data_IF_359156562645
#
_entry.id   IF_359156562645
#
_cell.length_a   1.000
_cell.length_b   1.000
_cell.length_c   1.000
_cell.angle_alpha   90.00
_cell.angle_beta   90.00
_cell.angle_gamma   90.00
#
_symmetry.space_group_name_H-M   'P 1'
#
loop_
_entity.id
_entity.type
_entity.pdbx_description
1 polymer ?
#
# COMPACT_ATOMS: atom_id res chain seq x y z
N UNK A 1 -33.08 55.30 11.76
CA UNK A 1 -31.91 55.22 12.86
C UNK A 1 -30.45 54.80 12.60
N UNK A 2 -29.49 55.65 12.40
CA UNK A 2 -28.14 55.65 12.14
C UNK A 2 -27.47 55.19 13.36
N UNK A 3 -25.97 54.64 13.25
CA UNK A 3 -24.92 54.85 14.14
C UNK A 3 -24.24 53.21 13.75
N UNK A 4 -22.61 53.63 13.64
CA UNK A 4 -21.74 54.21 13.45
C UNK A 4 -20.40 53.55 12.91
N UNK A 5 -19.29 53.78 12.21
CA UNK A 5 -18.30 53.21 11.91
C UNK A 5 -17.15 53.16 12.74
N UNK A 6 -16.89 52.42 13.42
CA UNK A 6 -15.05 53.01 14.13
C UNK A 6 -14.10 51.82 13.59
N UNK A 7 -13.43 52.39 12.33
CA UNK A 7 -11.95 52.21 11.98
C UNK A 7 -11.12 52.35 12.96
N UNK A 8 -10.39 51.45 13.55
CA UNK A 8 -8.88 51.67 13.99
C UNK A 8 -7.73 51.25 13.25
N UNK A 9 -7.06 52.13 12.60
CA UNK A 9 -5.82 52.56 11.43
C UNK A 9 -4.59 52.82 13.14
N UNK A 10 -3.61 52.04 12.87
CA UNK A 10 -2.32 52.13 13.71
C UNK A 10 -1.10 52.58 13.24
N UNK A 11 -0.14 53.21 12.87
CA UNK A 11 0.69 53.59 12.09
C UNK A 11 1.89 53.00 12.90
N UNK A 12 2.89 52.69 11.41
CA UNK A 12 4.61 53.27 11.44
C UNK A 12 5.27 53.09 12.56
N UNK A 13 6.34 52.06 12.61
CA UNK A 13 7.57 52.16 12.76
C UNK A 13 8.87 51.35 11.86
N UNK A 14 9.44 52.04 11.67
CA UNK A 14 10.93 51.35 10.53
C UNK A 14 12.02 51.55 11.58
N UNK A 15 12.56 50.58 11.84
CA UNK A 15 14.39 51.26 12.32
C UNK A 15 15.11 49.74 11.63
N UNK A 16 15.64 50.62 10.40
CA UNK A 16 17.00 49.79 10.09
C UNK A 16 18.33 49.80 10.99
N UNK A 17 18.67 48.69 11.25
CA UNK A 17 19.94 48.64 11.67
C UNK A 17 20.54 47.32 11.67
N UNK A 18 21.75 47.73 10.47
CA UNK A 18 23.02 46.93 10.04
C UNK A 18 24.30 46.87 11.22
N UNK A 19 24.87 45.80 11.57
CA UNK A 19 26.08 46.74 11.39
C UNK A 19 26.72 44.88 11.80
N UNK A 20 28.18 45.02 11.24
CA UNK A 20 29.17 43.97 10.44
C UNK A 20 30.34 44.17 11.13
N UNK A 21 30.90 42.94 11.90
CA UNK A 21 32.18 42.60 12.26
C UNK A 21 33.35 43.61 13.10
N UNK A 22 33.69 43.53 13.89
CA UNK A 22 35.30 42.95 14.70
C UNK A 22 35.96 41.85 15.16
N UNK A 23 36.64 41.58 14.79
CA UNK A 23 37.98 40.66 15.82
C UNK A 23 38.27 41.16 16.40
N UNK A 24 39.01 40.38 17.58
CA UNK A 24 40.12 40.94 18.78
C UNK A 24 40.22 39.90 19.82
N UNK A 25 41.67 39.62 19.75
CA UNK A 25 42.14 38.67 20.44
C UNK A 25 42.69 38.69 21.97
N UNK A 26 42.73 37.90 22.75
CA UNK A 26 43.35 37.41 23.95
C UNK A 26 43.96 37.65 24.58
N UNK A 27 44.18 37.94 26.18
CA UNK A 27 45.57 37.44 26.60
C UNK A 27 44.55 36.93 28.38
N UNK A 28 44.90 35.62 28.83
CA UNK A 28 45.88 35.15 29.42
C UNK A 28 46.17 36.12 31.49
N UNK A 29 45.69 35.09 31.92
CA UNK A 29 46.88 34.66 33.42
C UNK A 29 45.51 33.82 34.69
N UNK A 30 46.32 32.36 35.66
CA UNK A 30 47.13 31.62 35.22
C UNK A 30 46.62 31.01 36.66
N UNK A 31 46.66 29.84 37.10
CA UNK A 31 47.60 29.23 38.14
C UNK A 31 47.13 27.80 38.65
N UNK A 32 48.50 26.93 38.19
CA UNK A 32 48.75 25.37 38.73
C UNK A 32 47.82 24.60 39.25
N UNK A 33 48.15 23.42 39.11
CA UNK A 33 49.48 22.50 38.98
C UNK A 33 49.43 21.02 39.12
N UNK A 34 49.22 19.41 38.46
CA UNK A 34 50.52 19.00 38.82
C UNK A 34 49.82 17.58 38.16
N UNK A 35 51.22 17.73 37.64
CA UNK A 35 51.86 16.13 36.56
C UNK A 35 50.83 15.11 35.81
N UNK A 36 51.59 14.89 34.73
CA UNK A 36 51.25 14.06 33.66
C UNK A 36 51.06 12.19 33.95
N UNK A 37 50.14 11.73 33.29
CA UNK A 37 51.04 10.48 32.99
C UNK A 37 49.96 10.04 31.22
N UNK A 38 50.68 9.92 30.55
CA UNK A 38 50.35 9.92 28.87
C UNK A 38 49.48 8.39 29.17
N UNK A 39 48.62 8.62 28.14
CA UNK A 39 47.74 7.06 27.92
C UNK A 39 47.14 7.87 26.83
N UNK A 40 47.01 7.06 25.43
CA UNK A 40 46.66 8.04 24.25
C UNK A 40 45.28 7.33 24.34
N UNK A 41 44.56 7.97 23.91
CA UNK A 41 43.11 8.11 24.31
C UNK A 41 42.77 7.68 22.33
N UNK A 42 42.61 6.96 22.38
CA UNK A 42 41.93 6.26 20.46
C UNK A 42 40.82 7.50 20.62
N UNK A 43 40.85 8.17 19.42
CA UNK A 43 39.88 8.99 19.19
C UNK A 43 38.99 8.34 18.29
N UNK A 44 37.75 7.92 18.53
CA UNK A 44 36.58 6.87 17.93
C UNK A 44 36.08 8.38 17.21
N UNK A 45 36.31 8.48 16.32
CA UNK A 45 35.08 9.14 15.34
C UNK A 45 33.92 7.89 15.67
N UNK A 46 32.93 8.80 16.18
CA UNK A 46 31.35 8.15 16.10
C UNK A 46 31.65 8.84 14.46
N UNK A 47 31.76 8.26 13.66
CA UNK A 47 30.88 8.25 12.16
C UNK A 47 29.55 7.58 12.09
N UNK A 48 28.86 8.26 13.02
CA UNK A 48 27.55 7.73 12.59
C UNK A 48 26.82 8.23 11.16
N UNK A 49 27.47 7.05 10.34
CA UNK A 49 26.77 6.93 9.41
C UNK A 49 25.30 6.67 9.65
N UNK A 50 24.45 8.22 9.05
CA UNK A 50 23.47 8.81 8.93
C UNK A 50 23.00 7.65 7.66
N UNK A 51 22.72 5.97 7.86
CA UNK A 51 22.42 5.32 6.51
C UNK A 51 21.29 6.47 5.88
N UNK A 52 20.73 7.16 5.43
CA UNK A 52 19.63 7.28 4.83
C UNK A 52 19.46 6.58 3.57
N UNK A 53 18.11 5.44 4.61
CA UNK A 53 17.32 4.70 3.67
C UNK A 53 16.54 5.61 3.40
N UNK A 54 16.79 6.15 2.35
CA UNK A 54 15.29 7.15 1.83
C UNK A 54 15.19 5.53 0.37
N UNK A 55 14.29 4.49 0.92
CA UNK A 55 13.69 4.17 -0.47
C UNK A 55 13.13 4.94 -1.03
N UNK A 56 12.93 4.71 -2.68
CA UNK A 56 12.00 5.11 -3.40
C UNK A 56 10.59 4.89 -3.10
N UNK A 57 9.93 5.57 -2.70
CA UNK A 57 7.70 5.01 -2.59
C UNK A 57 7.94 4.18 -3.53
N UNK A 58 7.25 3.38 -3.48
CA UNK A 58 6.65 2.41 -4.54
C UNK A 58 5.56 2.70 -5.06
N UNK A 59 4.43 4.22 -5.08
CA UNK A 59 3.87 4.21 -6.08
C UNK A 59 4.39 5.77 -6.73
N UNK A 60 3.91 6.29 -8.03
CA UNK A 60 4.00 7.54 -8.48
C UNK A 60 2.72 8.14 -8.32
N UNK A 61 2.63 9.55 -7.59
CA UNK A 61 1.53 10.30 -7.68
C UNK A 61 1.61 11.09 -8.99
N UNK A 62 0.61 11.08 -9.84
CA UNK A 62 0.56 12.18 -10.96
C UNK A 62 -0.75 12.81 -10.65
N UNK A 63 -0.82 14.40 -10.05
CA UNK A 63 -1.57 15.30 -9.97
C UNK A 63 -1.88 16.02 -11.14
N UNK A 64 -3.45 16.24 -11.55
CA UNK A 64 -3.45 16.75 -12.79
C UNK A 64 -5.33 17.24 -12.76
N UNK A 65 -5.64 17.64 -14.22
CA UNK A 65 -7.18 17.89 -14.21
C UNK A 65 -6.99 17.06 -15.48
N UNK A 66 -8.89 16.36 -14.93
CA UNK A 66 -9.17 15.51 -16.06
C UNK A 66 -9.46 16.40 -17.21
N UNK A 67 -9.06 16.38 -18.32
CA UNK A 67 -9.61 17.21 -19.70
C UNK A 67 -10.55 16.28 -20.73
N UNK A 68 -10.79 14.93 -20.49
CA UNK A 68 -10.80 14.15 -21.68
C UNK A 68 -11.74 12.90 -20.75
N UNK A 69 -12.97 12.63 -20.96
CA UNK A 69 -13.35 11.49 -20.41
C UNK A 69 -14.25 10.11 -21.34
N UNK A 70 -13.03 8.91 -21.52
CA UNK A 70 -13.73 8.33 -22.69
C UNK A 70 -14.37 6.78 -22.59
N UNK A 71 -15.65 6.81 -22.30
CA UNK A 71 -16.52 5.85 -21.82
C UNK A 71 -16.85 4.75 -23.36
N UNK A 72 -16.80 3.88 -23.15
CA UNK A 72 -17.31 2.67 -23.70
C UNK A 72 -17.80 1.61 -23.09
N UNK A 73 -18.83 0.63 -23.61
CA UNK A 73 -19.68 -0.50 -22.82
C UNK A 73 -18.36 -1.65 -22.40
N UNK A 74 -17.20 -1.51 -22.96
CA UNK A 74 -16.01 -2.24 -22.38
C UNK A 74 -15.16 -1.23 -21.87
N UNK A 75 -14.60 -0.42 -21.58
CA UNK A 75 -13.41 0.08 -21.06
C UNK A 75 -14.02 1.74 -20.83
N UNK A 76 -13.33 2.23 -19.61
CA UNK A 76 -13.39 3.50 -19.78
C UNK A 76 -12.22 4.47 -19.32
N UNK A 77 -11.14 5.46 -20.42
CA UNK A 77 -10.19 6.05 -19.79
C UNK A 77 -10.31 7.42 -19.66
N UNK A 78 -9.55 8.28 -18.74
CA UNK A 78 -9.57 9.62 -18.87
C UNK A 78 -8.05 9.47 -19.37
N UNK A 79 -8.10 11.11 -19.80
CA UNK A 79 -7.31 11.97 -20.18
C UNK A 79 -6.63 13.20 -18.87
N UNK A 80 -5.53 12.52 -18.28
CA UNK A 80 -5.11 13.39 -17.12
C UNK A 80 -4.03 14.69 -17.67
N UNK A 81 -4.45 16.02 -17.31
CA UNK A 81 -3.19 16.92 -17.94
C UNK A 81 -2.49 17.44 -16.40
N UNK A 82 -1.46 17.71 -16.39
CA UNK A 82 -0.45 18.79 -15.53
C UNK A 82 0.80 19.37 -16.50
N UNK A 83 0.16 20.76 -16.61
CA UNK A 83 0.71 21.60 -17.57
C UNK A 83 2.61 21.78 -17.10
N UNK A 84 2.52 21.96 -15.78
CA UNK A 84 3.37 22.67 -14.71
C UNK A 84 4.22 21.10 -14.06
N UNK A 85 4.05 19.78 -14.61
CA UNK A 85 4.51 18.76 -14.43
C UNK A 85 5.97 18.80 -14.96
N UNK A 86 7.28 18.23 -14.61
CA UNK A 86 8.48 18.53 -14.94
C UNK A 86 9.13 17.36 -16.47
N UNK A 87 7.38 16.09 -15.85
CA UNK A 87 7.62 14.42 -16.58
C UNK A 87 6.15 15.12 -17.61
N UNK A 88 5.60 13.88 -17.68
CA UNK A 88 4.64 13.86 -18.72
C UNK A 88 3.72 15.61 -18.50
N UNK A 89 3.57 15.63 -19.64
CA UNK A 89 2.40 16.83 -19.47
C UNK A 89 0.76 16.60 -19.60
N UNK A 90 0.58 15.33 -19.60
CA UNK A 90 -0.45 14.12 -20.01
C UNK A 90 0.05 13.22 -19.82
N UNK A 91 -1.11 12.23 -19.36
CA UNK A 91 -0.48 10.81 -19.27
C UNK A 91 -2.53 10.52 -19.24
N UNK A 92 -2.59 9.42 -20.65
CA UNK A 92 -4.15 8.71 -20.73
C UNK A 92 -4.20 7.03 -19.49
N UNK A 93 -4.81 7.44 -18.76
CA UNK A 93 -5.15 6.76 -17.63
C UNK A 93 -6.23 5.62 -17.83
N UNK A 94 -6.38 4.28 -18.15
CA UNK A 94 -7.06 3.20 -18.16
C UNK A 94 -7.99 3.08 -16.67
N UNK A 95 -9.49 2.74 -16.66
CA UNK A 95 -10.12 2.81 -15.73
C UNK A 95 -10.98 1.33 -15.87
N UNK A 96 -9.96 0.11 -15.09
CA UNK A 96 -10.60 -0.88 -15.03
C UNK A 96 -11.24 -1.00 -13.67
N UNK A 97 -12.11 -1.96 -13.82
CA UNK A 97 -13.00 -2.56 -12.28
C UNK A 97 -12.00 -2.57 -11.12
N UNK A 98 -10.64 -2.71 -10.82
CA UNK A 98 -9.40 -3.03 -10.33
C UNK A 98 -8.90 -1.82 -9.85
N UNK A 99 -9.41 -0.94 -10.50
CA UNK A 99 -9.08 0.66 -10.09
C UNK A 99 -9.69 1.07 -9.03
N UNK A 100 -8.99 1.84 -7.45
CA UNK A 100 -9.66 2.10 -6.58
C UNK A 100 -10.11 3.60 -7.13
N UNK A 101 -11.32 3.64 -7.41
CA UNK A 101 -11.67 5.29 -7.50
C UNK A 101 -12.35 5.79 -6.09
N UNK A 102 -12.05 6.96 -5.49
CA UNK A 102 -12.44 7.52 -4.38
C UNK A 102 -12.23 8.97 -4.19
N UNK A 103 -12.84 9.47 -3.12
CA UNK A 103 -13.29 10.98 -3.44
C UNK A 103 -12.31 11.27 -1.76
N UNK A 104 -11.36 12.88 -1.91
CA UNK A 104 -10.71 13.11 -0.81
C UNK A 104 -11.27 13.30 0.49
N UNK A 105 -12.85 14.07 -0.06
CA UNK A 105 -13.95 14.79 0.76
C UNK A 105 -14.92 13.81 1.68
N UNK A 106 -15.06 12.78 0.90
CA UNK A 106 -15.62 11.80 1.76
C UNK A 106 -14.45 10.57 2.06
N UNK A 107 -13.90 10.27 1.60
CA UNK A 107 -12.56 9.05 1.64
C UNK A 107 -13.36 7.86 0.92
N UNK A 108 -14.60 7.42 0.63
CA UNK A 108 -15.33 6.86 0.16
C UNK A 108 -15.07 6.54 -1.16
N UNK A 109 -15.35 5.01 -2.25
CA UNK A 109 -15.20 4.93 -3.42
C UNK A 109 -16.07 5.38 -4.14
N UNK A 110 -16.47 5.54 -5.30
CA UNK A 110 -17.02 6.36 -6.30
C UNK A 110 -16.97 5.28 -7.19
N UNK A 111 -17.97 5.57 -8.13
CA UNK A 111 -18.19 5.25 -9.27
C UNK A 111 -17.70 6.00 -10.61
N UNK A 112 -17.01 4.85 -11.79
CA UNK A 112 -16.56 5.47 -12.81
C UNK A 112 -17.35 6.56 -13.23
N UNK A 113 -18.55 6.73 -13.70
CA UNK A 113 -19.59 7.45 -13.74
C UNK A 113 -19.81 9.14 -12.88
N UNK A 114 -19.23 8.76 -12.08
CA UNK A 114 -18.70 10.35 -11.30
C UNK A 114 -17.67 11.16 -11.79
N UNK A 115 -17.09 10.36 -12.88
CA UNK A 115 -15.86 10.87 -13.51
C UNK A 115 -16.15 11.92 -14.46
N UNK A 116 -15.94 12.99 -14.01
CA UNK A 116 -16.28 14.45 -15.53
C UNK A 116 -14.77 15.19 -16.07
N UNK A 117 -14.63 15.56 -16.56
CA UNK A 117 -13.71 17.36 -17.52
C UNK A 117 -14.19 17.71 -16.20
N UNK A 118 -13.07 18.28 -15.81
CA UNK A 118 -12.27 19.71 -14.95
C UNK A 118 -12.18 19.06 -13.84
N UNK A 119 -12.65 17.90 -13.27
CA UNK A 119 -12.34 17.39 -12.09
C UNK A 119 -10.50 17.44 -11.69
N UNK A 120 -10.20 17.85 -10.64
CA UNK A 120 -9.09 17.61 -9.98
C UNK A 120 -8.95 16.46 -9.79
N UNK A 121 -7.53 15.51 -9.09
CA UNK A 121 -7.21 14.51 -9.32
C UNK A 121 -6.20 14.16 -8.68
N UNK A 122 -5.42 13.21 -7.73
CA UNK A 122 -4.72 12.64 -7.91
C UNK A 122 -4.49 10.69 -8.63
N UNK A 123 -3.50 10.38 -9.26
CA UNK A 123 -3.40 9.35 -9.77
C UNK A 123 -2.29 8.61 -9.33
N UNK A 124 -2.43 7.38 -8.60
CA UNK A 124 -1.30 6.62 -7.94
C UNK A 124 -1.08 5.52 -9.26
N UNK A 125 0.32 5.09 -9.49
CA UNK A 125 0.20 4.21 -10.15
C UNK A 125 1.82 3.58 -9.63
N UNK A 126 2.34 2.05 -9.54
CA UNK A 126 3.12 1.71 -9.25
C UNK A 126 4.38 2.26 -9.73
N UNK A 127 5.79 2.21 -9.78
CA UNK A 127 6.96 3.10 -9.79
C UNK A 127 7.43 1.89 -11.36
N UNK A 128 6.74 1.02 -11.27
CA UNK A 128 7.67 0.15 -12.37
C UNK A 128 6.00 -0.34 -13.78
N UNK A 129 5.00 0.66 -13.44
CA UNK A 129 3.83 0.33 -14.17
C UNK A 129 4.17 0.62 -15.90
N UNK A 130 4.10 -0.30 -16.99
CA UNK A 130 4.31 0.16 -18.18
C UNK A 130 3.40 1.01 -18.63
N UNK A 131 4.39 1.63 -19.53
CA UNK A 131 3.51 2.62 -20.38
C UNK A 131 3.68 2.79 -21.39
N UNK A 132 2.42 2.75 -22.06
CA UNK A 132 3.18 2.66 -23.80
C UNK A 132 3.76 3.60 -24.49
N UNK A 133 4.61 3.78 -25.28
CA UNK A 133 4.93 4.82 -26.20
C UNK A 133 4.82 5.75 -27.29
N UNK A 134 2.95 6.16 -27.27
CA UNK A 134 2.49 7.15 -27.73
C UNK A 134 2.67 8.38 -26.96
N UNK A 135 1.98 9.34 -27.59
CA UNK A 135 1.77 10.60 -27.03
C UNK A 135 0.30 11.09 -27.45
N UNK A 136 -0.47 11.64 -26.08
CA UNK A 136 0.12 11.04 -24.58
C UNK A 136 0.39 9.27 -24.70
N UNK A 137 1.17 9.15 -23.40
CA UNK A 137 1.32 7.84 -22.91
C UNK A 137 -0.02 7.41 -22.49
N UNK A 138 -0.07 6.24 -22.01
CA UNK A 138 -1.37 5.42 -21.62
C UNK A 138 -0.93 4.48 -20.28
N UNK A 139 -1.21 4.28 -18.98
CA UNK A 139 -0.76 3.66 -18.14
C UNK A 139 -2.11 3.04 -17.48
N UNK A 140 -1.69 2.12 -16.34
CA UNK A 140 -2.90 1.49 -15.70
C UNK A 140 -2.79 1.95 -14.05
N UNK A 141 -3.89 2.81 -13.39
CA UNK A 141 -3.08 3.10 -12.33
C UNK A 141 -3.94 2.16 -11.24
N UNK A 142 -3.57 2.30 -10.14
CA UNK A 142 -4.26 1.42 -9.21
C UNK A 142 -4.60 2.61 -8.28
N UNK A 143 -4.72 3.46 -8.06
CA UNK A 143 -5.89 4.39 -7.23
C UNK A 143 -5.86 5.25 -8.04
N UNK A 144 -7.51 6.14 -8.11
CA UNK A 144 -7.67 7.58 -8.57
C UNK A 144 -8.30 8.30 -6.89
N UNK A 145 -8.00 9.25 -6.61
CA UNK A 145 -8.68 10.18 -6.21
C UNK A 145 -9.07 11.73 -6.37
N UNK A 146 -10.68 11.58 -6.25
CA UNK A 146 -11.19 12.92 -6.94
C UNK A 146 -10.78 13.64 -5.47
N UNK A 147 -10.40 15.01 -6.35
CA UNK A 147 -10.12 16.02 -4.80
C UNK A 147 -11.16 17.48 -5.23
N UNK A 148 -12.18 17.01 -4.42
CA UNK A 148 -13.13 17.75 -4.10
C UNK A 148 -13.28 18.67 -2.85
N UNK A 149 -12.36 18.52 -1.84
CA UNK A 149 -12.28 19.28 -0.93
C UNK A 149 -11.00 20.42 -1.22
N UNK A 150 -11.32 21.91 -0.46
CA UNK A 150 -10.59 22.90 -0.96
C UNK A 150 -9.95 22.77 0.47
N UNK A 151 -9.57 22.17 1.68
CA UNK A 151 -9.01 22.11 2.33
C UNK A 151 -9.09 20.05 2.67
N UNK A 152 -8.32 19.29 1.82
CA UNK A 152 -8.30 17.91 1.74
C UNK A 152 -7.66 17.20 3.01
N UNK A 153 -7.67 16.00 3.19
CA UNK A 153 -6.83 15.35 4.04
C UNK A 153 -6.18 14.50 2.90
N UNK A 154 -5.10 14.65 3.28
CA UNK A 154 -3.67 13.86 2.70
C UNK A 154 -3.88 12.55 2.25
N UNK A 155 -3.67 12.47 1.39
CA UNK A 155 -3.35 10.78 0.67
C UNK A 155 -2.12 10.00 0.28
N UNK A 156 -2.15 9.30 0.89
CA UNK A 156 -0.74 8.44 0.81
C UNK A 156 -1.19 6.77 0.29
N UNK A 157 -0.54 7.00 -0.82
CA UNK A 157 -0.42 4.93 -1.36
C UNK A 157 0.84 4.40 -1.66
N UNK A 158 0.81 3.71 -0.55
CA UNK A 158 2.43 2.68 -0.54
C UNK A 158 2.19 1.83 0.04
N UNK A 159 3.47 1.15 0.32
CA UNK A 159 3.84 0.30 1.63
C UNK A 159 3.89 0.48 2.94
N UNK A 160 3.44 -0.17 3.50
CA UNK A 160 3.50 0.59 5.00
C UNK A 160 4.10 -0.82 5.27
N UNK A 161 5.06 -0.69 6.61
CA UNK A 161 5.71 -1.51 7.72
C UNK A 161 4.27 -2.37 8.95
N UNK A 162 5.03 -2.75 9.51
CA UNK A 162 4.13 -3.15 11.13
C UNK A 162 4.46 -2.40 11.79
N UNK A 163 5.14 -0.55 11.63
CA UNK A 163 4.79 0.48 12.92
C UNK A 163 4.08 1.11 11.77
N UNK A 164 3.28 1.26 10.66
CA UNK A 164 2.87 1.57 9.94
C UNK A 164 3.57 2.79 9.17
N UNK A 165 4.70 2.75 8.83
CA UNK A 165 5.50 3.74 8.36
C UNK A 165 5.85 3.43 6.53
N UNK A 166 5.78 4.29 5.52
CA UNK A 166 5.40 4.13 4.69
C UNK A 166 6.71 3.90 4.25
N UNK A 167 7.26 2.64 3.08
CA UNK A 167 8.16 2.49 2.22
C UNK A 167 9.20 3.58 2.45
N UNK A 168 9.06 5.23 1.66
CA UNK A 168 9.48 6.65 1.58
C UNK A 168 9.92 7.10 2.89
N UNK A 169 10.00 6.40 4.17
CA UNK A 169 9.94 7.22 5.46
C UNK A 169 9.18 8.10 5.67
N UNK A 170 7.86 8.43 4.65
CA UNK A 170 7.54 9.78 4.63
C UNK A 170 6.24 10.18 5.82
N UNK A 171 5.29 8.97 5.67
CA UNK A 171 4.41 9.40 6.47
C UNK A 171 4.97 8.16 8.19
N UNK A 172 4.30 8.38 8.94
CA UNK A 172 3.58 7.39 10.25
C UNK A 172 2.38 7.46 10.32
N UNK A 173 1.91 6.56 10.27
CA UNK A 173 0.43 6.40 9.92
C UNK A 173 -0.28 6.34 11.80
N UNK A 174 -0.63 7.55 12.33
CA UNK A 174 -1.38 6.62 13.53
C UNK A 174 -3.10 6.87 13.70
N UNK A 175 -3.44 5.41 14.11
CA UNK A 175 -4.48 4.96 14.23
C UNK A 175 -5.15 5.23 15.73
N UNK A 176 -6.30 5.62 15.74
CA UNK A 176 -7.28 5.63 16.82
C UNK A 176 -8.45 4.93 16.81
N UNK A 177 -9.23 4.86 17.58
CA UNK A 177 -10.43 4.55 17.19
C UNK A 177 -11.73 4.55 16.84
N UNK A 178 -11.29 5.87 15.99
CA UNK A 178 -12.27 6.53 14.89
C UNK A 178 -11.17 6.40 13.94
N UNK A 179 -10.46 5.80 13.41
CA UNK A 179 -10.18 4.94 12.34
C UNK A 179 -11.04 4.17 11.50
N UNK A 180 -10.76 4.28 10.30
CA UNK A 180 -11.71 3.45 9.66
C UNK A 180 -10.75 2.77 8.58
N UNK A 181 -10.62 1.17 8.98
CA UNK A 181 -9.66 0.40 8.21
C UNK A 181 -10.82 -0.61 7.38
N UNK A 182 -10.90 -0.72 6.35
CA UNK A 182 -11.46 -1.42 5.53
C UNK A 182 -10.77 -2.01 4.10
N UNK A 183 -11.43 -3.09 3.82
CA UNK A 183 -10.95 -3.87 1.94
C UNK A 183 -11.71 -2.55 0.87
N UNK A 184 -11.69 -3.39 -0.29
CA UNK A 184 -12.12 -2.89 -1.24
C UNK A 184 -13.48 -2.71 -1.23
N UNK A 185 -14.13 -3.83 -0.68
CA UNK A 185 -15.45 -3.81 -0.69
C UNK A 185 -16.13 -2.58 0.49
N UNK A 186 -15.24 -2.43 1.23
CA UNK A 186 -16.00 -1.64 2.40
C UNK A 186 -16.10 -2.52 3.62
N UNK A 187 -15.59 -3.69 3.73
CA UNK A 187 -15.74 -4.63 4.80
C UNK A 187 -14.73 -4.12 5.21
N UNK A 188 -14.58 -4.05 6.71
CA UNK A 188 -14.06 -4.18 8.30
C UNK A 188 -13.12 -4.58 8.40
N UNK A 189 -12.07 -4.00 8.69
CA UNK A 189 -10.95 -5.15 8.81
C UNK A 189 -10.10 -4.49 9.84
N UNK A 190 -9.42 -5.43 10.48
CA UNK A 190 -8.42 -5.44 11.92
C UNK A 190 -7.24 -4.74 11.77
N UNK A 191 -6.28 -3.96 12.74
CA UNK A 191 -5.30 -3.44 12.63
C UNK A 191 -4.20 -4.52 12.42
N UNK A 192 -4.35 -5.60 12.82
CA UNK A 192 -3.61 -6.71 12.20
C UNK A 192 -3.47 -7.34 10.72
N UNK A 193 -4.57 -6.99 9.76
CA UNK A 193 -4.97 -7.25 8.39
C UNK A 193 -3.77 -6.06 7.75
N UNK A 194 -3.47 -4.87 8.19
CA UNK A 194 -2.91 -3.77 7.73
C UNK A 194 -1.15 -3.77 7.32
N UNK A 195 -0.58 -4.45 8.41
CA UNK A 195 0.83 -4.76 8.98
C UNK A 195 1.24 -5.08 7.40
N UNK A 196 2.64 -4.55 7.04
CA UNK A 196 2.90 -4.89 6.20
C UNK A 196 2.48 -5.24 4.84
N UNK A 197 1.71 -4.39 4.41
CA UNK A 197 0.90 -4.25 3.31
C UNK A 197 0.66 -3.19 2.35
N UNK A 198 0.16 -3.07 1.41
CA UNK A 198 0.17 -1.61 0.67
C UNK A 198 -1.42 -0.87 0.50
N UNK A 199 -1.05 0.54 1.37
CA UNK A 199 -2.19 0.92 1.76
C UNK A 199 -2.57 2.30 0.82
N UNK A 200 -3.88 2.63 1.04
CA UNK A 200 -4.24 3.72 0.24
C UNK A 200 -4.36 4.55 2.10
N UNK A 201 -3.82 5.63 3.14
CA UNK A 201 -4.45 6.33 3.81
C UNK A 201 -4.62 7.59 3.60
N UNK A 202 -5.85 7.78 3.98
CA UNK A 202 -6.37 8.87 4.46
C UNK A 202 -5.44 9.74 5.36
N UNK A 203 -5.00 10.80 5.71
CA UNK A 203 -4.26 11.23 7.15
C UNK A 203 -5.00 12.72 7.18
N UNK A 204 -5.22 13.20 8.53
CA UNK A 204 -5.32 14.61 8.48
C UNK A 204 -4.24 15.63 8.27
N UNK A 205 -4.65 17.20 8.56
CA UNK A 205 -3.54 17.96 7.65
C UNK A 205 -2.56 18.42 8.33
N UNK A 206 -2.78 18.41 10.05
CA UNK A 206 -1.74 18.50 11.08
C UNK A 206 -0.82 17.23 10.98
N UNK A 207 0.47 17.39 10.68
CA UNK A 207 1.02 16.91 11.14
C UNK A 207 2.55 17.38 12.17
N UNK A 208 3.13 16.15 12.29
CA UNK A 208 5.08 16.41 13.15
C UNK A 208 5.82 16.83 12.05
N UNK A 209 7.03 17.82 12.46
CA UNK A 209 7.87 17.89 12.11
C UNK A 209 9.04 17.13 11.69
N UNK A 210 8.78 15.91 12.32
CA UNK A 210 10.03 14.58 12.19
C UNK A 210 9.81 13.74 10.85
N UNK A 211 10.91 13.04 10.80
CA UNK A 211 10.99 12.31 9.77
C UNK A 211 11.10 10.46 10.57
N UNK A 212 9.92 10.38 10.10
CA UNK A 212 8.81 10.42 9.33
C UNK A 212 8.23 11.21 9.81
N UNK A 213 6.89 11.76 8.66
CA UNK A 213 6.28 12.89 9.82
C UNK A 213 5.13 12.24 10.62
N UNK A 214 4.72 12.06 11.69
CA UNK A 214 3.36 11.71 11.94
C UNK A 214 2.05 12.24 11.59
N UNK A 215 0.83 11.95 11.66
CA UNK A 215 -0.39 12.02 11.19
C UNK A 215 -1.33 10.84 11.51
N UNK A 216 -2.38 11.37 11.91
CA UNK A 216 -3.91 10.45 12.24
C UNK A 216 -4.78 10.23 11.26
N UNK A 217 -4.54 9.06 11.20
CA UNK A 217 -5.22 8.02 9.65
C UNK A 217 -6.54 8.40 9.90
N UNK A 218 -7.27 9.02 9.39
CA UNK A 218 -8.74 9.04 9.08
C UNK A 218 -9.45 7.79 8.46
N UNK A 219 -8.91 7.15 7.36
CA UNK A 219 -9.23 5.99 6.89
C UNK A 219 -8.23 5.34 6.10
N UNK A 220 -7.95 4.37 6.39
CA UNK A 220 -6.75 3.52 5.77
C UNK A 220 -7.86 2.51 4.92
N UNK A 221 -7.76 2.08 3.23
CA UNK A 221 -8.15 1.13 2.49
C UNK A 221 -6.82 -0.03 2.24
N UNK A 222 -7.07 -1.46 2.25
CA UNK A 222 -5.98 -2.49 2.02
C UNK A 222 -5.73 -2.40 0.52
N UNK A 223 -5.17 -2.19 -0.50
CA UNK A 223 -4.58 -1.72 -1.51
C UNK A 223 -4.10 -3.38 -2.04
N UNK A 224 -5.01 -4.14 -2.30
CA UNK A 224 -5.21 -5.87 -2.28
C UNK A 224 -4.09 -5.76 -4.08
N UNK A 225 -2.96 -6.81 -3.87
CA UNK A 225 -2.21 -7.14 -5.30
C UNK A 225 -3.57 -7.82 -5.95
N UNK A 226 -4.09 -7.95 -6.85
CA UNK A 226 -4.28 -9.05 -7.62
C UNK A 226 -3.26 -10.46 -8.65
N UNK A 227 -3.91 -11.62 -7.98
CA UNK A 227 -3.14 -12.71 -8.80
C UNK A 227 -3.19 -12.66 -10.65
N UNK A 228 -2.69 -12.20 -11.02
CA UNK A 228 -1.97 -11.96 -12.38
C UNK A 228 -1.10 -13.23 -13.36
N UNK A 229 -0.14 -13.47 -12.27
CA UNK A 229 0.55 -14.94 -12.72
C UNK A 229 -0.36 -15.94 -12.39
N UNK A 230 -0.76 -16.99 -13.46
CA UNK A 230 -1.77 -18.00 -12.97
C UNK A 230 -1.53 -19.84 -12.89
N UNK A 231 0.17 -19.61 -13.94
CA UNK A 231 0.87 -20.60 -13.99
C UNK A 231 2.29 -21.49 -12.88
N UNK A 232 2.69 -20.11 -11.90
CA UNK A 232 3.68 -20.67 -10.92
C UNK A 232 3.41 -19.39 -9.78
N UNK A 233 3.88 -19.71 -8.55
CA UNK A 233 3.68 -19.33 -7.75
C UNK A 233 5.43 -19.36 -6.80
N UNK A 234 5.62 -18.56 -5.91
CA UNK A 234 7.27 -18.42 -5.45
C UNK A 234 6.57 -19.18 -3.52
N UNK A 235 7.60 -19.68 -3.09
CA UNK A 235 7.80 -20.42 -2.04
C UNK A 235 9.14 -20.42 -1.51
N UNK A 236 9.34 -19.94 -0.22
CA UNK A 236 9.93 -19.19 0.34
C UNK A 236 11.23 -18.69 -0.34
N UNK A 237 11.14 -17.57 -1.31
CA UNK A 237 11.80 -17.18 -2.71
C UNK A 237 12.10 -17.77 -3.91
N UNK A 238 11.80 -19.78 -3.81
CA UNK A 238 11.80 -20.26 -4.93
C UNK A 238 10.47 -20.55 -5.75
N UNK A 239 11.02 -20.13 -6.57
CA UNK A 239 9.56 -19.96 -8.17
C UNK A 239 9.52 -21.68 -8.52
N UNK A 240 8.15 -21.78 -8.27
CA UNK A 240 7.94 -23.21 -8.41
C UNK A 240 6.27 -23.10 -9.62
N UNK A 241 6.85 -24.03 -10.74
CA UNK A 241 5.33 -24.19 -11.72
C UNK A 241 4.25 -24.70 -11.44
N UNK A 242 3.33 -24.35 -11.36
CA UNK A 242 2.06 -25.45 -11.40
C UNK A 242 2.04 -26.13 -12.65
N UNK A 243 1.39 -27.60 -12.51
CA UNK A 243 0.75 -28.50 -13.71
C UNK A 243 -0.75 -27.96 -14.13
N UNK A 244 -1.36 -27.14 -13.09
CA UNK A 244 -2.74 -26.53 -13.18
C UNK A 244 -3.05 -25.47 -12.86
N UNK A 245 -3.39 -24.65 -13.86
CA UNK A 245 -3.57 -23.04 -13.79
C UNK A 245 -4.32 -22.43 -12.35
N UNK A 246 -4.06 -21.51 -11.56
CA UNK A 246 -4.75 -20.73 -10.93
C UNK A 246 -5.82 -20.16 -11.81
N UNK A 247 -7.41 -19.66 -11.59
CA UNK A 247 -8.19 -19.00 -12.30
C UNK A 247 -9.01 -18.14 -10.77
N UNK A 248 -10.04 -16.86 -11.45
CA UNK A 248 -10.50 -16.44 -10.91
C UNK A 248 -12.24 -16.99 -11.29
N UNK A 249 -12.76 -17.26 -10.18
CA UNK A 249 -14.52 -17.84 -10.17
C UNK A 249 -15.32 -17.13 -9.17
N UNK A 250 -16.04 -16.27 -10.16
CA UNK A 250 -16.41 -14.73 -9.60
C UNK A 250 -15.59 -13.76 -8.58
N UNK A 251 -15.56 -13.92 -7.55
CA UNK A 251 -14.45 -12.84 -7.04
C UNK A 251 -13.23 -13.11 -6.13
N UNK A 252 -13.54 -14.84 -6.46
CA UNK A 252 -12.19 -15.53 -5.35
C UNK A 252 -11.66 -16.27 -6.37
N UNK A 253 -10.24 -16.01 -6.18
CA UNK A 253 -8.70 -16.61 -6.68
C UNK A 253 -8.98 -18.47 -5.96
N UNK A 254 -9.17 -19.10 -7.33
CA UNK A 254 -8.95 -20.61 -7.26
C UNK A 254 -7.34 -21.06 -7.25
N UNK A 255 -6.95 -21.79 -6.25
CA UNK A 255 -5.67 -22.16 -6.45
C UNK A 255 -6.13 -24.08 -6.61
N UNK A 256 -5.10 -24.81 -7.23
CA UNK A 256 -4.92 -26.38 -7.76
C UNK A 256 -4.27 -26.58 -6.36
N UNK A 257 -5.30 -27.53 -5.84
CA UNK A 257 -5.10 -27.95 -4.43
C UNK A 257 -4.16 -28.89 -4.23
N UNK A 258 -3.60 -29.91 -4.72
CA UNK A 258 -3.10 -31.05 -5.04
C UNK A 258 -1.43 -30.14 -5.29
N UNK A 259 -1.46 -29.43 -6.52
CA UNK A 259 0.00 -29.15 -6.56
C UNK A 259 0.52 -28.24 -5.74
N UNK A 260 -0.33 -27.09 -5.29
CA UNK A 260 0.07 -25.95 -3.85
C UNK A 260 0.51 -27.31 -2.78
N UNK A 261 -0.04 -28.02 -2.32
CA UNK A 261 0.25 -28.78 -1.54
C UNK A 261 1.52 -29.89 -1.51
N UNK A 262 1.50 -30.15 -2.62
CA UNK A 262 2.88 -31.07 -3.30
C UNK A 262 4.09 -30.16 -3.31
N UNK A 263 4.15 -28.96 -3.54
CA UNK A 263 5.21 -27.98 -3.89
C UNK A 263 5.46 -27.22 -2.04
N UNK A 264 4.35 -27.47 -1.99
CA UNK A 264 4.64 -27.16 0.27
C UNK A 264 4.73 -28.46 1.01
N UNK A 265 5.36 -29.67 0.04
CA UNK A 265 6.16 -31.10 0.80
C UNK A 265 4.55 -31.75 1.48
N UNK A 266 3.39 -31.47 1.35
CA UNK A 266 1.91 -32.70 1.64
C UNK A 266 2.14 -33.83 0.99
N UNK A 267 1.97 -34.90 1.45
CA UNK A 267 1.50 -36.10 0.89
C UNK A 267 0.46 -35.58 0.32
N UNK A 268 -0.42 -35.74 -0.94
CA UNK A 268 -1.56 -35.79 -1.34
C UNK A 268 -2.03 -37.03 -1.70
N UNK A 269 -3.56 -37.59 -1.35
CA UNK A 269 -3.81 -38.80 -1.12
C UNK A 269 -5.44 -38.65 -1.50
N UNK A 270 -5.75 -39.51 -2.24
CA UNK A 270 -7.49 -39.37 -2.35
C UNK A 270 -8.24 -40.72 -1.91
N UNK A 271 -9.32 -40.52 -0.65
CA UNK A 271 -10.06 -41.29 -0.14
C UNK A 271 -11.26 -41.84 -0.74
N UNK A 272 -11.30 -42.76 -1.85
CA UNK A 272 -12.91 -43.40 -2.38
C UNK A 272 -13.77 -43.09 -1.72
N UNK A 273 -13.58 -43.86 -0.44
CA UNK A 273 -15.33 -44.14 0.23
C UNK A 273 -15.87 -42.50 0.79
N UNK A 274 -14.53 -42.04 0.83
CA UNK A 274 -15.26 -40.53 2.27
C UNK A 274 -15.22 -39.56 0.77
N UNK A 275 -14.68 -40.06 -1.02
CA UNK A 275 -14.60 -38.90 -1.59
C UNK A 275 -13.80 -37.56 -0.74
N UNK A 276 -12.90 -37.77 -0.21
CA UNK A 276 -12.20 -36.63 0.00
C UNK A 276 -10.20 -36.90 -0.47
N UNK A 277 -9.95 -35.51 -0.82
CA UNK A 277 -8.25 -35.39 -0.94
C UNK A 277 -7.63 -35.03 0.68
N UNK A 278 -7.01 -35.90 0.93
CA UNK A 278 -5.94 -36.18 1.85
C UNK A 278 -4.96 -35.33 1.87
N UNK A 279 -4.52 -34.02 2.77
CA UNK A 279 -3.15 -33.55 2.87
C UNK A 279 -2.48 -34.20 4.00
N UNK A 280 -1.34 -34.83 4.03
CA UNK A 280 -0.74 -35.16 4.91
C UNK A 280 0.73 -34.09 5.20
N UNK A 281 1.16 -33.44 6.35
CA UNK A 281 2.49 -33.17 6.67
C UNK A 281 2.86 -33.52 7.78
N UNK A 282 3.58 -34.48 8.33
CA UNK A 282 3.91 -34.26 9.44
C UNK A 282 2.37 -34.88 10.32
N UNK A 283 2.48 -34.07 11.50
CA UNK A 283 1.22 -34.55 12.17
C UNK A 283 -0.07 -33.43 11.81
N UNK A 284 0.19 -32.53 10.37
CA UNK A 284 -0.59 -31.99 10.04
C UNK A 284 -1.58 -33.10 9.13
N UNK A 285 -2.44 -32.93 9.46
CA UNK A 285 -4.10 -33.67 8.43
C UNK A 285 -4.76 -32.97 8.30
N UNK A 286 -5.29 -32.85 6.80
CA UNK A 286 -6.00 -31.98 6.09
C UNK A 286 -6.95 -32.64 5.24
N UNK A 287 -8.55 -32.47 5.65
CA UNK A 287 -9.40 -33.03 4.56
C UNK A 287 -10.00 -31.93 3.44
N UNK A 288 -10.35 -31.89 2.44
CA UNK A 288 -11.08 -31.44 1.47
C UNK A 288 -11.79 -32.36 0.80
N UNK A 289 -13.32 -31.88 0.51
CA UNK A 289 -14.39 -32.52 0.18
C UNK A 289 -14.74 -31.54 -1.09
N UNK A 290 -14.10 -31.92 -2.21
CA UNK A 290 -15.04 -31.27 -3.65
C UNK A 290 -16.20 -30.94 -3.53
N UNK A 291 -16.48 -29.74 -3.91
CA UNK A 291 -18.02 -28.99 -4.55
C UNK A 291 -18.33 -28.58 -2.95
N UNK A 292 -17.78 -28.66 -1.52
CA UNK A 292 -18.50 -28.17 -0.67
C UNK A 292 -17.03 -27.05 -0.04
N UNK A 293 -17.94 -26.11 1.25
CA UNK A 293 -17.37 -25.41 1.62
C UNK A 293 -17.02 -25.82 3.53
N UNK A 294 -16.34 -27.03 3.37
CA UNK A 294 -16.03 -27.68 4.67
C UNK A 294 -15.23 -28.25 4.26
N UNK A 295 -13.92 -27.53 5.17
CA UNK A 295 -12.61 -27.86 5.04
C UNK A 295 -12.01 -28.69 5.90
N UNK A 296 -11.23 -29.15 6.82
CA UNK A 296 -10.87 -29.81 7.80
C UNK A 296 -9.14 -29.33 8.00
N UNK A 297 -9.32 -28.86 9.05
CA UNK A 297 -7.85 -28.57 9.85
C UNK A 297 -7.61 -29.35 10.70
N UNK A 298 -6.84 -30.28 11.03
CA UNK A 298 -6.72 -31.20 12.34
C UNK A 298 -8.06 -31.81 13.20
N UNK A 299 -8.88 -32.22 12.46
CA UNK A 299 -9.94 -32.55 12.90
C UNK A 299 -11.20 -31.27 13.03
N UNK A 300 -10.80 -30.35 13.04
CA UNK A 300 -11.87 -28.88 13.21
C UNK A 300 -12.09 -28.84 11.94
N UNK A 301 -13.51 -28.51 11.30
CA UNK A 301 -13.99 -28.07 9.96
C UNK A 301 -14.22 -26.49 10.06
N UNK A 302 -13.35 -25.87 9.33
CA UNK A 302 -13.38 -24.43 8.94
C UNK A 302 -13.88 -24.08 7.09
N UNK A 303 -14.82 -23.35 7.56
CA UNK A 303 -15.41 -22.86 6.75
C UNK A 303 -15.20 -21.47 6.16
N UNK A 304 -14.94 -21.21 4.68
CA UNK A 304 -14.16 -20.10 3.85
C UNK A 304 -14.99 -19.15 3.52
N UNK A 305 -16.28 -19.34 2.90
CA UNK A 305 -17.19 -18.74 2.25
C UNK A 305 -17.19 -18.77 1.25
N UNK A 306 -16.87 -20.00 0.48
CA UNK A 306 -16.43 -20.17 -0.83
C UNK A 306 -16.23 -21.61 -0.96
N UNK A 307 -16.94 -22.66 -1.55
CA UNK A 307 -16.99 -24.01 -1.46
C UNK A 307 -15.58 -24.48 -2.63
N UNK A 308 -14.63 -25.50 -2.35
CA UNK A 308 -13.69 -25.73 -3.43
C UNK A 308 -14.56 -26.46 -4.75
N UNK A 309 -13.71 -26.32 -6.07
CA UNK A 309 -14.35 -26.43 -7.10
C UNK A 309 -13.58 -28.23 -7.77
N UNK A 310 -14.43 -28.92 -8.13
CA UNK A 310 -13.79 -29.95 -9.17
C UNK A 310 -13.80 -29.57 -10.04
N UNK A 311 -12.84 -29.47 -11.31
CA UNK A 311 -12.42 -29.15 -12.84
C UNK A 311 -11.41 -29.72 -13.23
N UNK A 312 -12.06 -30.61 -14.60
CA UNK A 312 -11.18 -31.40 -14.72
C UNK A 312 -10.43 -32.28 -14.17
N UNK A 313 -10.70 -33.32 -13.26
CA UNK A 313 -10.62 -33.94 -12.29
C UNK A 313 -9.58 -33.32 -11.59
N UNK A 314 -9.41 -32.14 -11.26
CA UNK A 314 -8.58 -31.30 -10.27
C UNK A 314 -9.10 -30.60 -8.83
N UNK A 315 -9.15 -31.08 -7.55
CA UNK A 315 -9.70 -30.32 -6.35
C UNK A 315 -8.57 -28.65 -6.67
N UNK A 316 -9.81 -27.63 -6.41
CA UNK A 316 -9.27 -26.14 -6.64
C UNK A 316 -10.10 -25.76 -5.66
N UNK A 317 -9.28 -25.00 -4.53
CA UNK A 317 -9.07 -24.39 -3.32
C UNK A 317 -9.59 -23.04 -3.24
N UNK A 318 -10.27 -22.18 -2.79
CA UNK A 318 -10.06 -20.39 -2.86
C UNK A 318 -8.39 -19.94 -2.15
N UNK A 319 -8.45 -19.04 -2.23
CA UNK A 319 -6.70 -18.49 -1.83
C UNK A 319 -6.44 -18.43 -0.24
N UNK A 320 -7.69 -18.39 0.00
CA UNK A 320 -7.71 -18.17 2.03
C UNK A 320 -7.59 -19.55 2.31
N UNK A 321 -7.29 -20.24 2.00
CA UNK A 321 -7.33 -21.97 2.18
C UNK A 321 -5.74 -21.56 3.09
N UNK A 322 -4.93 -21.05 2.12
CA UNK A 322 -3.63 -21.00 2.45
C UNK A 322 -3.36 -20.53 4.19
N UNK A 323 -4.03 -19.23 4.44
CA UNK A 323 -4.01 -18.50 5.75
C UNK A 323 -5.03 -19.05 6.38
N UNK A 324 -5.95 -19.30 6.06
CA UNK A 324 -7.40 -19.99 7.03
C UNK A 324 -7.41 -21.23 7.40
N UNK A 325 -6.86 -21.94 6.28
CA UNK A 325 -6.65 -23.44 6.39
C UNK A 325 -5.04 -23.98 6.88
N UNK A 326 -4.47 -24.01 6.13
CA UNK A 326 -3.05 -24.30 6.24
C UNK A 326 -2.47 -23.47 6.92
N UNK A 327 -2.80 -22.44 7.89
CA UNK A 327 -1.81 -21.37 8.95
C UNK A 327 -0.92 -21.15 8.44
N UNK A 328 -0.86 -20.73 6.39
CA UNK A 328 0.46 -20.23 5.99
C UNK A 328 0.44 -18.66 5.61
N UNK A 329 1.05 -17.68 6.04
CA UNK A 329 1.55 -16.57 5.77
C UNK A 329 1.58 -16.45 4.18
N UNK A 330 0.82 -15.69 3.34
CA UNK A 330 1.06 -15.37 2.07
C UNK A 330 1.09 -13.92 1.87
N UNK A 331 1.66 -13.62 0.50
CA UNK A 331 1.53 -12.01 -0.10
C UNK A 331 1.45 -12.80 -1.72
N UNK A 332 0.43 -10.99 -2.41
CA UNK A 332 0.36 -11.44 -3.83
C UNK A 332 1.41 -10.45 -4.22
N UNK A 333 2.48 -10.70 -5.31
CA UNK A 333 3.49 -10.04 -5.08
C UNK A 333 2.74 -8.71 -6.08
N UNK A 334 3.60 -7.33 -6.44
CA UNK A 334 2.90 -6.41 -7.37
C UNK A 334 2.93 -7.24 -8.85
N UNK A 335 4.11 -8.02 -9.20
CA UNK A 335 4.11 -8.81 -10.25
C UNK A 335 2.36 -9.70 -10.62
N UNK A 336 1.68 -9.32 -9.41
CA UNK A 336 0.72 -10.82 -9.82
C UNK A 336 0.96 -12.17 -9.20
N UNK A 337 2.20 -12.32 -8.31
CA UNK A 337 2.68 -13.93 -8.22
C UNK A 337 2.05 -14.33 -7.20
N UNK A 338 1.60 -15.50 -6.27
CA UNK A 338 1.43 -15.83 -4.85
C UNK A 338 2.75 -16.22 -4.57
N UNK A 339 3.36 -15.31 -3.35
CA UNK A 339 4.44 -15.69 -2.72
C UNK A 339 4.11 -16.02 -1.14
N UNK A 340 4.50 -17.48 -0.78
CA UNK A 340 4.39 -18.03 0.22
C UNK A 340 5.17 -17.79 1.23
N UNK A 341 5.31 -17.95 2.26
CA UNK A 341 6.60 -17.46 3.25
C UNK A 341 6.83 -18.96 4.27
#
# INVERSE_FOLDING_TARGET
MKRRLISLSLSTCLLLGSSVFAAGANKIEESNKVTSVTTEAKTENINTDIKELNSESDYITYEGTITEVNKSEKSTSILVENKDNEGFKSIRFNISEDVYLLSNKTKDFINKDELKEGMKINVFYGKNTPMTKSLPPIANPSVVVVNESEEPDGVKVDRFNDQLISTDNFLKANISDKTIIVDKNGNKLEKEDIYNKDLIVFYGPIMTMSIPAQSHANKIILLESEVKTLDKITVNGQEKELKNKIYKSGKSTMIPLRDIAEVLEYKVTWNNDLKVAELIKGNNFVTVKPNEDNYSFAKMIVKLGVASELKDGNTYVPLSFLDKVLKLDYEITKSGVINIK
#
